data_IF_712566128216
#
_entry.id   IF_712566128216
#
_cell.length_a   1.000
_cell.length_b   1.000
_cell.length_c   1.000
_cell.angle_alpha   90.00
_cell.angle_beta   90.00
_cell.angle_gamma   90.00
#
_symmetry.space_group_name_H-M   'P 1'
#
loop_
_entity.id
_entity.type
_entity.pdbx_description
1 polymer ?
#
# COMPACT_ATOMS: atom_id res chain seq x y z
N UNK A 1 14.30 33.24 1.76
CA UNK A 1 14.05 34.36 2.93
C UNK A 1 14.88 33.90 4.21
N UNK A 2 15.86 34.66 4.67
CA UNK A 2 16.75 34.03 5.79
C UNK A 2 15.60 34.08 7.17
N UNK A 3 15.03 33.14 7.47
CA UNK A 3 14.34 33.29 9.06
C UNK A 3 15.27 32.61 10.12
N UNK A 4 15.97 34.05 10.66
CA UNK A 4 16.83 34.07 11.38
C UNK A 4 16.67 33.68 12.45
N UNK A 5 15.25 33.52 13.12
CA UNK A 5 14.60 33.28 14.17
C UNK A 5 14.18 31.22 14.40
N UNK A 6 14.51 30.91 13.20
CA UNK A 6 13.77 29.83 13.35
C UNK A 6 14.46 28.41 13.91
N UNK A 7 13.59 27.82 14.80
CA UNK A 7 14.69 26.83 15.59
C UNK A 7 13.92 25.84 15.70
N UNK A 8 12.98 25.23 15.02
CA UNK A 8 11.90 24.06 14.56
C UNK A 8 11.50 23.76 13.27
N UNK A 9 11.57 23.07 12.45
CA UNK A 9 10.66 22.44 11.37
C UNK A 9 10.09 21.54 11.82
N UNK A 10 8.08 21.37 11.67
CA UNK A 10 7.79 20.12 12.29
C UNK A 10 7.04 19.57 11.01
N UNK A 11 7.04 18.55 10.31
CA UNK A 11 6.21 18.03 9.43
C UNK A 11 4.87 17.53 10.06
N UNK A 12 3.81 17.60 9.71
CA UNK A 12 2.41 17.46 10.18
C UNK A 12 2.40 15.86 9.82
N UNK A 13 3.05 15.11 8.41
CA UNK A 13 3.11 13.71 8.37
C UNK A 13 4.15 12.89 9.08
N UNK A 14 4.47 11.75 8.63
CA UNK A 14 5.75 10.78 8.77
C UNK A 14 6.94 11.35 7.87
N UNK A 15 6.20 11.82 6.56
CA UNK A 15 7.30 11.90 5.85
C UNK A 15 7.48 13.59 5.82
N UNK A 16 9.51 13.56 5.54
CA UNK A 16 10.01 14.72 5.88
C UNK A 16 10.91 15.00 4.19
N UNK A 17 10.44 14.62 3.28
CA UNK A 17 11.65 14.60 2.44
C UNK A 17 11.41 15.70 1.17
N UNK A 18 10.57 16.41 1.81
CA UNK A 18 10.25 17.80 1.23
C UNK A 18 11.41 19.22 2.01
N UNK A 19 12.19 18.21 3.25
CA UNK A 19 12.55 19.29 4.42
C UNK A 19 14.38 18.93 4.64
N UNK A 20 14.85 20.06 3.95
CA UNK A 20 16.53 19.68 3.69
C UNK A 20 17.23 19.86 5.09
N UNK A 21 17.08 18.60 5.36
CA UNK A 21 17.47 18.34 7.63
C UNK A 21 18.83 18.37 6.78
N UNK A 22 19.74 18.52 6.28
CA UNK A 22 21.60 18.57 6.52
C UNK A 22 21.54 20.05 6.43
N UNK A 23 20.72 21.30 5.83
CA UNK A 23 20.59 22.60 5.95
C UNK A 23 19.95 22.91 7.51
N UNK A 24 18.79 22.30 7.43
CA UNK A 24 18.63 23.00 8.71
C UNK A 24 19.24 22.05 10.23
N UNK A 25 20.19 21.09 9.88
CA UNK A 25 21.37 20.59 10.72
C UNK A 25 22.43 21.30 10.59
N UNK A 26 22.70 21.88 9.64
CA UNK A 26 23.65 23.18 9.27
C UNK A 26 23.25 24.68 10.46
N UNK A 27 22.32 24.70 10.51
CA UNK A 27 21.65 25.86 11.13
C UNK A 27 21.16 26.04 12.46
N UNK A 28 21.53 24.90 12.96
CA UNK A 28 20.66 24.57 14.31
C UNK A 28 19.59 24.55 14.54
N UNK A 29 18.50 24.11 13.28
CA UNK A 29 17.19 23.93 13.45
C UNK A 29 17.18 22.77 13.51
N UNK A 30 16.27 22.38 14.63
CA UNK A 30 15.57 21.41 15.07
C UNK A 30 14.96 20.17 13.65
N UNK A 31 14.54 19.77 13.43
CA UNK A 31 13.51 19.12 12.13
C UNK A 31 12.68 17.81 13.27
N UNK A 32 11.28 17.89 13.49
CA UNK A 32 10.62 16.53 14.05
C UNK A 32 9.36 16.40 12.98
N UNK A 33 8.79 15.08 13.03
CA UNK A 33 7.43 14.58 12.37
C UNK A 33 6.57 14.00 13.35
N UNK A 34 5.23 13.31 12.92
CA UNK A 34 4.54 12.76 13.63
C UNK A 34 5.09 11.17 13.14
N UNK A 35 6.03 10.76 13.63
CA UNK A 35 6.30 9.58 13.28
C UNK A 35 5.13 8.47 13.96
N UNK A 36 4.69 7.41 13.73
CA UNK A 36 3.68 6.38 14.17
C UNK A 36 2.03 6.92 14.98
N UNK A 37 1.88 8.50 14.65
CA UNK A 37 0.64 9.18 15.66
C UNK A 37 -0.59 8.39 14.14
N UNK A 38 -0.54 8.57 12.96
CA UNK A 38 -1.18 7.81 12.08
C UNK A 38 -1.19 6.38 11.49
N UNK A 39 -0.90 5.84 12.17
CA UNK A 39 -0.22 4.50 12.16
C UNK A 39 -1.83 3.42 11.90
N UNK A 40 -2.48 3.40 12.94
CA UNK A 40 -4.06 3.17 12.65
C UNK A 40 -4.29 3.56 11.80
N UNK A 41 -4.75 4.59 11.38
CA UNK A 41 -5.82 5.34 10.63
C UNK A 41 -5.01 4.58 9.09
N UNK A 42 -3.80 4.70 8.40
CA UNK A 42 -3.11 4.43 7.41
C UNK A 42 -3.59 2.59 7.37
N UNK A 43 -3.14 2.09 8.78
CA UNK A 43 -3.34 0.51 8.88
C UNK A 43 -5.28 0.12 8.23
N UNK A 44 -6.12 0.82 8.57
CA UNK A 44 -7.46 1.04 8.39
C UNK A 44 -7.76 1.00 7.03
N UNK A 45 -6.88 2.43 5.87
CA UNK A 45 -7.02 2.39 4.63
C UNK A 45 -6.62 1.53 4.32
N UNK A 46 -5.21 0.71 4.57
CA UNK A 46 -4.78 -0.59 3.77
C UNK A 46 -5.85 -1.89 3.78
N UNK A 47 -5.96 -1.90 5.18
CA UNK A 47 -7.56 -3.45 4.95
C UNK A 47 -8.06 -3.12 3.92
N UNK A 48 -8.79 -1.86 4.11
CA UNK A 48 -10.14 -1.42 3.15
C UNK A 48 -9.65 -1.79 1.65
N UNK A 49 -8.46 -1.10 1.58
CA UNK A 49 -8.43 -1.36 -0.51
C UNK A 49 -7.69 -2.36 -0.83
N UNK A 50 -7.31 -3.56 0.55
CA UNK A 50 -6.86 -4.93 0.52
C UNK A 50 -8.72 -5.36 0.15
N UNK A 51 -9.22 -5.50 0.86
CA UNK A 51 -10.85 -5.99 0.90
C UNK A 51 -11.53 -5.31 -0.63
N UNK A 52 -11.64 -3.88 -1.11
CA UNK A 52 -12.38 -3.70 -2.01
C UNK A 52 -11.31 -4.42 -2.98
N UNK A 53 -10.29 -4.36 -3.11
CA UNK A 53 -9.61 -5.43 -3.84
C UNK A 53 -10.29 -6.69 -4.23
N UNK A 54 -9.76 -7.72 -3.22
CA UNK A 54 -10.76 -9.11 -3.24
C UNK A 54 -11.72 -9.48 -3.39
N UNK A 55 -12.77 -8.28 -3.15
CA UNK A 55 -13.97 -8.25 -3.39
C UNK A 55 -14.99 -7.46 -4.35
N UNK A 56 -13.82 -7.09 -5.20
CA UNK A 56 -14.22 -6.34 -6.38
C UNK A 56 -15.25 -5.27 -6.16
N UNK A 57 -14.99 -4.28 -4.82
CA UNK A 57 -16.37 -3.51 -4.42
C UNK A 57 -16.61 -2.40 -5.28
N UNK A 58 -16.26 -1.96 -6.01
CA UNK A 58 -15.90 -0.63 -7.21
C UNK A 58 -16.83 -1.47 -8.24
N UNK A 59 -16.53 -2.74 -8.80
CA UNK A 59 -17.22 -2.99 -9.97
C UNK A 59 -18.82 -3.70 -8.95
N UNK A 60 -18.74 -4.26 -8.00
CA UNK A 60 -19.87 -4.69 -7.97
C UNK A 60 -21.18 -3.81 -7.45
N UNK A 61 -20.52 -2.24 -6.99
CA UNK A 61 -21.29 -0.99 -6.74
C UNK A 61 -21.71 -0.25 -8.45
N UNK A 62 -20.68 -0.39 -9.21
CA UNK A 62 -21.24 -0.08 -10.78
C UNK A 62 -22.35 -0.74 -11.17
N UNK A 63 -22.03 -1.76 -10.63
CA UNK A 63 -22.60 -3.03 -11.45
C UNK A 63 -24.20 -2.71 -10.91
N UNK A 64 -24.80 -2.47 -9.92
CA UNK A 64 -25.98 -2.76 -8.96
C UNK A 64 -26.20 -1.66 -9.61
N UNK A 65 -25.79 -0.29 -9.59
CA UNK A 65 -26.14 1.06 -9.98
C UNK A 65 -26.95 0.99 -11.60
N UNK A 66 -26.03 0.13 -12.36
CA UNK A 66 -26.23 -0.28 -14.21
C UNK A 66 -27.54 -1.17 -13.89
N UNK A 67 -27.96 -1.67 -13.14
CA UNK A 67 -28.89 -2.97 -13.12
C UNK A 67 -28.81 -4.05 -13.55
N UNK A 68 -26.89 -4.13 -13.62
CA UNK A 68 -26.33 -5.54 -13.75
C UNK A 68 -26.05 -6.44 -13.32
N UNK A 69 -26.63 -6.13 -11.80
CA UNK A 69 -25.95 -6.98 -10.69
C UNK A 69 -26.29 -8.51 -10.19
N UNK A 70 -26.84 -9.29 -11.27
CA UNK A 70 -27.84 -10.35 -11.92
C UNK A 70 -26.44 -11.18 -12.37
N UNK A 71 -25.95 -10.46 -13.42
CA UNK A 71 -24.66 -10.67 -14.08
C UNK A 71 -23.29 -10.89 -13.69
N UNK A 72 -23.38 -9.71 -12.96
CA UNK A 72 -22.11 -9.70 -12.28
C UNK A 72 -22.07 -11.08 -10.72
N UNK A 73 -22.64 -11.00 -9.92
CA UNK A 73 -22.86 -12.06 -9.31
C UNK A 73 -22.64 -13.26 -9.83
N UNK A 74 -22.96 -13.68 -10.81
CA UNK A 74 -23.15 -14.99 -11.45
C UNK A 74 -21.55 -15.15 -12.27
N UNK A 75 -21.22 -14.21 -12.73
CA UNK A 75 -19.57 -14.24 -13.20
C UNK A 75 -18.83 -14.35 -11.58
N UNK A 76 -18.93 -13.93 -11.00
CA UNK A 76 -18.30 -13.90 -9.48
C UNK A 76 -18.33 -15.08 -8.89
N UNK A 77 -19.39 -15.81 -9.09
CA UNK A 77 -19.38 -17.21 -8.90
C UNK A 77 -18.96 -18.21 -9.27
N UNK A 78 -18.64 -17.92 -10.77
CA UNK A 78 -17.83 -18.92 -11.65
C UNK A 78 -16.71 -18.67 -11.60
N UNK A 79 -15.93 -17.43 -11.40
CA UNK A 79 -14.66 -17.17 -11.25
C UNK A 79 -13.94 -17.21 -10.16
N UNK A 80 -14.53 -17.41 -8.66
CA UNK A 80 -14.28 -17.30 -7.42
C UNK A 80 -13.41 -15.92 -7.08
N UNK A 81 -13.77 -15.68 -5.99
CA UNK A 81 -12.69 -14.63 -4.79
C UNK A 81 -12.41 -14.91 -3.73
N UNK A 82 -11.62 -14.78 -3.59
CA UNK A 82 -10.96 -14.99 -1.77
C UNK A 82 -11.48 -14.06 -0.55
N UNK A 83 -11.93 -14.88 0.70
CA UNK A 83 -11.61 -14.36 1.84
C UNK A 83 -10.27 -13.77 2.44
N UNK A 84 -10.46 -12.51 2.99
CA UNK A 84 -8.85 -12.05 3.41
C UNK A 84 -8.56 -13.04 4.48
N UNK A 85 -8.88 -13.15 5.69
CA UNK A 85 -9.20 -14.41 6.12
C UNK A 85 -8.16 -15.92 5.44
N UNK A 86 -8.54 -16.27 4.21
CA UNK A 86 -7.90 -17.49 4.01
C UNK A 86 -6.88 -17.01 2.88
N UNK A 87 -6.49 -15.62 3.10
CA UNK A 87 -5.09 -15.43 2.50
C UNK A 87 -3.91 -15.39 3.06
N UNK A 88 -3.02 -15.74 2.55
CA UNK A 88 -1.69 -14.66 2.69
C UNK A 88 -0.86 -13.82 2.80
N UNK A 89 -0.63 -12.65 3.46
CA UNK A 89 -0.53 -11.51 3.28
C UNK A 89 0.98 -11.42 3.91
N UNK A 90 1.27 -10.62 2.77
CA UNK A 90 2.98 -10.35 2.53
C UNK A 90 2.98 -8.92 2.87
N UNK A 91 3.69 -8.14 4.06
CA UNK A 91 4.45 -7.25 4.02
C UNK A 91 6.07 -6.66 3.56
N UNK A 92 5.94 -5.67 2.86
CA UNK A 92 6.83 -5.27 2.00
C UNK A 92 7.54 -4.40 2.81
N UNK A 93 8.42 -4.07 4.20
CA UNK A 93 8.26 -3.18 4.91
C UNK A 93 7.54 -3.55 6.32
N UNK A 94 8.05 -3.72 7.39
CA UNK A 94 7.54 -3.62 8.41
C UNK A 94 7.89 -2.77 10.08
N UNK A 95 7.29 -1.66 9.47
CA UNK A 95 7.22 -0.43 10.68
C UNK A 95 5.92 -0.06 11.42
N UNK A 96 5.74 0.63 11.87
CA UNK A 96 4.20 1.09 13.13
C UNK A 96 2.88 1.01 12.45
N UNK A 97 3.31 1.48 10.81
CA UNK A 97 1.62 0.77 9.89
C UNK A 97 1.54 -0.11 9.66
N UNK A 98 2.46 -1.09 8.93
CA UNK A 98 2.67 -2.38 8.78
C UNK A 98 2.06 -3.15 10.15
N UNK A 99 2.79 -3.59 11.41
CA UNK A 99 2.60 -4.02 12.33
C UNK A 99 1.16 -3.32 12.87
N UNK A 100 0.36 -2.07 12.47
CA UNK A 100 -1.09 -1.49 13.20
C UNK A 100 -1.64 -2.41 12.17
N UNK A 101 -1.32 -2.57 10.73
CA UNK A 101 -2.20 -3.79 9.95
C UNK A 101 -2.57 -5.07 10.57
N UNK A 102 -1.38 -5.63 11.08
CA UNK A 102 -0.82 -6.88 11.51
C UNK A 102 -1.87 -7.21 13.03
N UNK A 103 -1.59 -6.42 13.62
CA UNK A 103 -2.45 -6.38 14.72
C UNK A 103 -3.86 -6.44 14.70
N UNK A 104 -4.57 -5.56 13.67
CA UNK A 104 -5.91 -5.58 12.97
C UNK A 104 -6.46 -6.84 12.47
N UNK A 105 -5.64 -7.26 10.89
CA UNK A 105 -5.95 -8.65 10.66
C UNK A 105 -5.76 -10.05 11.32
N UNK A 106 -5.17 -10.00 12.17
CA UNK A 106 -4.97 -11.28 13.22
C UNK A 106 -6.20 -11.96 13.90
N UNK A 107 -7.10 -11.51 13.98
CA UNK A 107 -8.05 -11.70 14.41
C UNK A 107 -9.02 -12.73 13.42
N UNK A 108 -8.43 -12.27 11.92
CA UNK A 108 -9.04 -12.77 11.23
C UNK A 108 -8.66 -14.10 10.78
N UNK A 109 -7.46 -14.27 10.68
CA UNK A 109 -7.32 -15.67 10.76
C UNK A 109 -5.98 -15.89 9.51
N UNK A 110 -6.32 -14.80 8.91
CA UNK A 110 -4.89 -14.88 7.28
C UNK A 110 -3.28 -15.39 8.43
N UNK A 111 -3.37 -16.02 7.14
CA UNK A 111 -1.75 -15.90 7.41
C UNK A 111 -0.55 -14.54 7.08
N UNK A 112 0.27 -14.20 7.60
CA UNK A 112 1.15 -12.67 7.41
C UNK A 112 2.46 -13.00 8.08
N UNK A 113 3.13 -12.76 6.69
CA UNK A 113 4.58 -12.72 6.42
C UNK A 113 5.05 -11.18 6.41
N UNK A 114 6.37 -11.09 7.04
CA UNK A 114 7.07 -9.40 6.34
C UNK A 114 8.59 -9.64 6.06
N UNK A 115 8.98 -8.81 5.44
CA UNK A 115 9.85 -8.38 4.71
C UNK A 115 10.85 -7.14 4.97
N UNK A 116 11.76 -6.90 5.98
CA UNK A 116 12.60 -5.81 6.29
C UNK A 116 13.85 -6.04 6.64
N UNK A 117 14.82 -5.20 6.20
CA UNK A 117 16.10 -5.27 6.45
C UNK A 117 16.85 -5.96 8.25
N UNK A 118 15.97 -5.30 8.96
CA UNK A 118 16.16 -6.31 10.47
C UNK A 118 15.17 -6.75 10.86
N UNK A 119 14.89 -8.38 11.03
CA UNK A 119 13.68 -9.10 11.39
C UNK A 119 13.38 -8.57 12.73
N UNK A 120 12.29 -8.75 13.33
CA UNK A 120 11.93 -8.82 14.57
C UNK A 120 12.01 -9.82 15.44
N UNK A 121 12.24 -9.75 16.58
CA UNK A 121 12.74 -10.75 17.64
C UNK A 121 11.26 -12.22 18.00
N UNK A 122 11.46 -13.26 17.92
CA UNK A 122 10.83 -14.38 18.03
C UNK A 122 9.50 -13.70 19.02
N UNK A 123 9.77 -12.99 19.95
CA UNK A 123 8.45 -12.68 20.81
C UNK A 123 7.48 -11.80 20.31
N UNK A 124 8.06 -10.46 19.36
CA UNK A 124 7.15 -9.42 18.83
C UNK A 124 6.60 -10.06 17.46
N UNK A 125 7.34 -11.28 16.91
CA UNK A 125 6.52 -11.88 15.78
C UNK A 125 5.57 -12.77 15.86
N UNK A 126 5.63 -13.58 17.29
CA UNK A 126 4.51 -14.40 18.02
C UNK A 126 3.08 -13.10 18.34
N UNK A 127 3.84 -12.03 19.06
CA UNK A 127 2.39 -10.70 19.70
C UNK A 127 1.67 -10.60 18.42
N UNK A 128 3.05 -10.55 17.36
CA UNK A 128 1.91 -9.60 15.92
C UNK A 128 1.04 -11.12 14.68
N UNK A 129 1.55 -12.06 15.34
CA UNK A 129 0.86 -13.41 14.61
C UNK A 129 1.89 -13.35 13.28
N UNK A 130 2.94 -12.25 12.49
CA UNK A 130 3.60 -12.44 11.64
C UNK A 130 5.10 -12.96 11.33
N UNK A 131 5.34 -13.88 10.49
CA UNK A 131 6.68 -14.05 10.40
C UNK A 131 7.73 -13.77 9.19
N UNK A 132 8.89 -13.64 9.44
CA UNK A 132 9.83 -13.00 8.76
C UNK A 132 10.06 -14.08 7.53
N UNK A 133 9.96 -13.41 6.19
CA UNK A 133 10.42 -13.86 4.71
C UNK A 133 11.15 -13.04 4.03
N UNK A 134 11.94 -14.33 3.43
CA UNK A 134 12.78 -12.89 2.13
C UNK A 134 11.71 -12.75 1.62
N UNK A 135 12.56 -11.46 1.08
CA UNK A 135 11.71 -10.80 -0.29
C UNK A 135 10.79 -11.83 -1.49
N UNK A 136 12.00 -12.78 -1.82
CA UNK A 136 11.18 -13.24 -3.21
C UNK A 136 10.35 -14.66 -3.18
N UNK A 137 10.81 -15.09 -1.86
CA UNK A 137 9.86 -16.09 -1.13
C UNK A 137 8.37 -15.59 -0.80
N UNK A 138 8.43 -14.43 -0.01
CA UNK A 138 7.45 -13.32 0.20
C UNK A 138 6.17 -13.08 -1.21
N UNK A 139 7.00 -12.89 -2.26
CA UNK A 139 6.04 -12.11 -3.44
C UNK A 139 5.85 -13.20 -4.69
N UNK A 140 6.43 -14.90 -4.58
CA UNK A 140 5.63 -15.70 -4.99
C UNK A 140 4.94 -16.00 -4.10
N UNK A 141 4.60 -16.32 -2.70
CA UNK A 141 3.66 -16.79 -1.69
C UNK A 141 2.49 -16.56 -1.49
N UNK A 142 2.50 -14.58 -1.04
CA UNK A 142 1.31 -14.41 -0.73
C UNK A 142 0.34 -13.59 -1.61
N UNK A 143 -0.97 -13.79 -1.47
CA UNK A 143 -2.07 -13.50 -2.14
C UNK A 143 -2.23 -11.99 -1.83
N UNK A 144 -1.79 -11.01 -1.68
CA UNK A 144 -1.90 -9.81 -1.11
C UNK A 144 -0.12 -9.57 -1.07
N UNK A 145 0.16 -8.71 -1.57
CA UNK A 145 1.10 -7.75 -0.76
C UNK A 145 1.29 -6.40 -0.84
N UNK A 146 1.62 -6.29 0.28
CA UNK A 146 1.27 -5.10 0.79
C UNK A 146 2.69 -4.05 1.10
N UNK A 147 2.19 -2.62 0.13
CA UNK A 147 4.18 -1.80 0.48
C UNK A 147 4.11 -0.60 1.54
N UNK A 148 5.20 -1.01 2.48
CA UNK A 148 5.21 -0.03 3.84
C UNK A 148 6.57 0.56 3.90
N UNK A 149 7.33 0.41 2.70
CA UNK A 149 8.83 0.83 3.12
C UNK A 149 8.78 2.30 2.56
N UNK A 150 9.59 3.12 3.41
CA UNK A 150 9.73 4.32 3.03
C UNK A 150 10.84 4.60 1.41
N UNK A 151 10.53 5.78 0.67
CA UNK A 151 10.99 6.12 -0.70
C UNK A 151 12.35 6.50 -0.34
N UNK A 152 13.59 5.78 -0.83
CA UNK A 152 15.37 5.66 -0.69
C UNK A 152 15.44 5.40 -2.13
N UNK A 153 16.52 5.62 -2.05
CA UNK A 153 17.30 5.17 -3.60
C UNK A 153 17.39 3.91 -4.40
N UNK A 154 17.43 2.93 -2.93
CA UNK A 154 16.97 1.39 -3.18
C UNK A 154 15.79 0.94 -3.49
N UNK A 155 14.72 1.80 -3.04
CA UNK A 155 13.31 1.40 -2.70
C UNK A 155 12.23 2.52 -3.86
N UNK A 156 13.03 3.57 -4.59
CA UNK A 156 12.42 3.84 -5.39
C UNK A 156 12.89 3.27 -6.89
N UNK A 157 10.75 2.80 -7.66
CA UNK A 157 11.06 2.13 -8.61
C UNK A 157 10.98 0.83 -8.36
N UNK A 158 11.34 0.17 -7.38
CA UNK A 158 11.83 -1.18 -6.96
C UNK A 158 10.31 -2.18 -6.84
N UNK A 159 9.13 -1.71 -7.81
CA UNK A 159 8.12 -2.28 -7.82
C UNK A 159 8.51 -2.36 -9.40
N UNK A 160 8.93 -2.92 -9.77
CA UNK A 160 9.01 -2.92 -11.30
C UNK A 160 8.55 -4.60 -12.05
N UNK A 161 9.10 -4.47 -12.95
CA UNK A 161 8.83 -5.86 -14.03
C UNK A 161 8.99 -7.24 -13.22
N UNK A 162 10.40 -6.94 -13.13
CA UNK A 162 11.25 -7.81 -12.16
C UNK A 162 10.37 -8.27 -10.74
N UNK A 163 9.92 -7.31 -10.15
CA UNK A 163 9.74 -7.66 -8.87
C UNK A 163 7.85 -8.34 -8.82
N UNK A 164 7.15 -7.38 -10.04
CA UNK A 164 5.69 -8.10 -10.06
C UNK A 164 5.74 -9.60 -10.80
N UNK A 165 6.98 -9.73 -11.92
CA UNK A 165 6.83 -10.81 -12.40
C UNK A 165 7.17 -11.98 -11.42
N UNK A 166 7.98 -11.62 -10.48
CA UNK A 166 8.14 -12.26 -8.79
C UNK A 166 6.64 -12.52 -7.97
N UNK A 167 5.66 -12.15 -8.32
CA UNK A 167 4.26 -12.32 -7.39
C UNK A 167 3.34 -13.50 -7.83
N UNK A 168 2.98 -13.86 -6.76
CA UNK A 168 2.24 -14.95 -7.19
C UNK A 168 0.99 -14.55 -8.19
N UNK A 169 0.92 -15.75 -9.10
CA UNK A 169 -0.18 -15.43 -10.73
C UNK A 169 -1.52 -14.49 -9.79
N UNK A 170 -2.30 -13.95 -10.03
CA UNK A 170 -3.30 -13.39 -9.38
C UNK A 170 -3.34 -13.02 -7.92
N UNK A 171 -2.11 -12.12 -7.26
CA UNK A 171 -1.92 -11.74 -6.36
C UNK A 171 -2.66 -10.26 -6.64
N UNK A 172 -2.75 -9.79 -5.46
CA UNK A 172 -3.43 -8.30 -5.38
C UNK A 172 -2.00 -7.34 -4.36
N UNK A 173 -1.51 -6.43 -5.05
CA UNK A 173 -0.58 -5.10 -4.62
C UNK A 173 -1.50 -3.99 -4.06
N UNK A 174 -1.04 -3.70 -2.78
CA UNK A 174 -1.73 -2.45 -2.11
C UNK A 174 -0.53 -1.49 -1.91
N UNK A 175 -0.26 -0.63 -1.91
CA UNK A 175 0.40 1.08 -1.75
C UNK A 175 -0.20 1.68 -1.53
N UNK A 176 0.12 1.84 -0.08
CA UNK A 176 -0.21 2.98 1.26
C UNK A 176 1.12 3.81 1.78
N UNK A 177 2.12 3.46 0.84
CA UNK A 177 3.50 4.52 1.49
C UNK A 177 3.53 5.36 0.31
N UNK A 178 3.89 4.88 -0.61
CA UNK A 178 4.44 6.40 -1.41
C UNK A 178 4.32 5.65 -2.89
N UNK A 179 3.99 6.96 -4.18
CA UNK A 179 4.19 6.21 -5.49
C UNK A 179 5.52 6.00 -5.99
N UNK A 180 6.43 6.79 -5.84
CA UNK A 180 7.59 6.50 -6.01
C UNK A 180 8.30 5.13 -5.91
N UNK A 181 7.50 4.53 -4.95
CA UNK A 181 8.37 2.93 -4.92
C UNK A 181 7.98 2.09 -6.72
N UNK A 182 6.59 2.17 -6.97
CA UNK A 182 5.87 1.94 -8.05
C UNK A 182 6.60 2.15 -9.53
N UNK A 183 6.79 1.61 -10.29
CA UNK A 183 6.97 1.32 -11.74
C UNK A 183 5.76 1.68 -12.24
N UNK A 184 4.99 2.76 -12.29
CA UNK A 184 3.61 2.73 -12.84
C UNK A 184 3.29 1.70 -14.12
N UNK A 185 4.30 1.94 -15.11
CA UNK A 185 3.98 1.76 -16.68
C UNK A 185 4.18 0.22 -16.36
N UNK A 186 5.01 -0.86 -15.29
CA UNK A 186 5.63 -1.75 -15.19
C UNK A 186 3.85 -2.41 -14.54
N UNK A 187 3.57 -1.62 -13.40
CA UNK A 187 1.71 -2.02 -13.06
C UNK A 187 0.98 -2.15 -14.10
N UNK A 188 0.90 -0.82 -14.77
CA UNK A 188 0.26 -1.12 -15.64
C UNK A 188 -0.37 -2.22 -16.55
N UNK A 189 1.29 -2.66 -17.24
CA UNK A 189 1.09 -3.45 -18.10
C UNK A 189 1.34 -5.09 -17.17
N UNK A 190 0.74 -4.92 -16.01
CA UNK A 190 0.95 -6.15 -15.25
C UNK A 190 -0.02 -6.43 -14.57
N UNK A 191 -1.35 -5.43 -14.78
CA UNK A 191 -3.33 -5.43 -14.40
C UNK A 191 -3.29 -6.02 -16.56
N UNK A 192 -2.77 -5.07 -17.11
CA UNK A 192 -3.19 -5.56 -18.73
C UNK A 192 -3.30 -7.13 -18.73
N UNK A 193 -2.03 -7.68 -18.59
CA UNK A 193 -2.04 -9.11 -18.65
C UNK A 193 -2.29 -9.68 -17.38
N UNK A 194 -3.09 -9.19 -16.93
CA UNK A 194 -3.52 -10.54 -15.99
C UNK A 194 -3.06 -10.69 -14.93
N UNK A 195 -1.45 -10.50 -15.24
CA UNK A 195 -0.43 -11.03 -14.15
C UNK A 195 -0.72 -10.90 -12.81
N UNK A 196 -1.32 -9.49 -12.06
CA UNK A 196 -1.62 -8.66 -10.99
C UNK A 196 -3.01 -8.47 -11.33
N UNK A 197 -3.76 -9.38 -10.04
CA UNK A 197 -5.28 -9.63 -9.80
C UNK A 197 -5.90 -8.59 -9.97
N UNK A 198 -5.32 -7.62 -9.14
CA UNK A 198 -6.05 -6.17 -8.57
C UNK A 198 -4.71 -5.39 -7.99
N UNK A 199 -5.16 -3.89 -7.65
CA UNK A 199 -4.19 -2.98 -6.98
C UNK A 199 -5.23 -1.73 -6.55
N UNK A 200 -4.32 -1.79 -4.90
CA UNK A 200 -4.83 -0.75 -4.14
C UNK A 200 -4.40 0.31 -4.00
N UNK A 201 -4.71 1.27 -4.83
CA UNK A 201 -3.52 2.84 -4.45
C UNK A 201 -3.89 3.75 -3.72
N UNK A 202 -3.03 4.26 -2.18
CA UNK A 202 -3.91 5.62 -1.70
C UNK A 202 -2.70 6.75 -2.45
N UNK A 203 -2.05 6.49 -2.78
CA UNK A 203 -0.72 7.12 -3.24
C UNK A 203 -0.22 7.00 -5.31
N UNK A 204 0.13 8.06 -5.69
CA UNK A 204 0.76 7.95 -7.37
C UNK A 204 1.84 8.82 -7.41
N UNK A 205 2.59 8.63 -8.58
CA UNK A 205 3.55 9.66 -8.92
C UNK A 205 3.35 10.23 -10.69
N UNK A 206 3.39 11.65 -10.76
CA UNK A 206 3.47 12.42 -9.62
C UNK A 206 2.35 12.93 -8.95
N UNK A 207 2.47 13.97 -7.58
CA UNK A 207 1.44 14.10 -6.35
C UNK A 207 1.16 15.54 -6.95
N UNK A 208 0.08 16.37 -7.63
CA UNK A 208 -1.15 15.70 -7.54
C UNK A 208 -0.75 14.95 -9.42
N UNK A 209 -1.37 13.50 -8.82
CA UNK A 209 -1.48 12.71 -10.58
C UNK A 209 -2.21 13.74 -11.53
N UNK A 210 -1.43 13.56 -12.97
CA UNK A 210 -1.99 14.08 -14.15
C UNK A 210 -2.52 12.97 -15.25
N UNK A 211 -3.39 13.39 -16.13
CA UNK A 211 -4.33 12.63 -16.99
C UNK A 211 -4.07 11.58 -17.19
N UNK A 212 -2.24 11.64 -17.61
CA UNK A 212 -1.44 10.98 -18.82
C UNK A 212 -0.31 9.60 -18.10
N UNK A 213 -1.16 9.67 -16.70
CA UNK A 213 -0.63 8.55 -15.89
C UNK A 213 -1.35 7.35 -16.24
N UNK A 214 -0.02 6.24 -16.44
CA UNK A 214 -0.31 4.94 -16.39
C UNK A 214 -1.79 4.11 -16.34
N UNK A 215 -1.85 3.89 -15.54
CA UNK A 215 -2.83 3.71 -14.70
C UNK A 215 -4.83 4.36 -14.52
N UNK A 216 -4.13 5.37 -14.91
CA UNK A 216 -5.50 6.28 -14.92
C UNK A 216 -6.17 5.94 -16.97
N UNK A 217 -5.34 5.16 -17.58
CA UNK A 217 -5.35 5.16 -18.81
C UNK A 217 -5.27 3.63 -19.26
N UNK A 218 -5.69 2.74 -18.40
CA UNK A 218 -6.01 1.05 -19.08
C UNK A 218 -7.24 1.04 -19.34
N UNK A 219 -7.01 -0.35 -19.66
CA UNK A 219 -8.50 -1.08 -20.65
C UNK A 219 -9.49 -0.72 -19.35
N UNK A 220 -10.75 -0.97 -20.19
CA UNK A 220 -11.74 -1.15 -18.76
C UNK A 220 -11.86 -2.08 -17.93
N UNK A 221 -11.52 -3.25 -18.59
CA UNK A 221 -11.26 -4.37 -17.45
C UNK A 221 -9.89 -4.37 -16.68
N UNK A 222 -8.84 -4.30 -16.99
CA UNK A 222 -7.91 -3.93 -15.99
C UNK A 222 -8.41 -2.70 -15.56
N UNK A 223 -8.78 -1.63 -15.67
CA UNK A 223 -9.03 -0.40 -14.83
C UNK A 223 -10.21 -0.61 -13.61
N UNK A 224 -11.08 -1.72 -13.77
CA UNK A 224 -11.94 -2.09 -13.09
C UNK A 224 -11.73 -2.72 -12.15
N UNK A 225 -9.94 -3.35 -11.89
CA UNK A 225 -9.55 -3.96 -11.05
C UNK A 225 -8.29 -3.20 -10.55
N UNK A 226 -8.46 -1.61 -10.87
CA UNK A 226 -7.49 -0.52 -9.78
C UNK A 226 -8.53 0.23 -8.69
N UNK A 227 -8.49 0.27 -7.68
CA UNK A 227 -8.81 0.63 -6.56
C UNK A 227 -8.09 2.39 -6.04
N UNK A 228 -8.17 3.31 -6.23
CA UNK A 228 -6.99 4.52 -6.24
C UNK A 228 -7.80 5.21 -4.77
N UNK A 229 -7.44 5.76 -3.94
CA UNK A 229 -7.50 7.26 -3.03
C UNK A 229 -6.94 7.80 -2.52
N UNK A 230 -7.31 9.42 -2.62
CA UNK A 230 -6.80 10.04 -2.68
C UNK A 230 -5.48 10.72 -1.69
N UNK A 231 -4.93 9.67 -1.89
CA UNK A 231 -3.57 9.91 -0.10
C UNK A 231 -3.97 10.65 0.97
N UNK A 232 -5.20 9.76 1.70
CA UNK A 232 -6.10 10.43 2.71
C UNK A 232 -5.82 8.88 3.90
N UNK A 233 -4.94 8.00 3.72
CA UNK A 233 -5.04 7.32 4.67
C UNK A 233 -4.70 7.29 6.04
N UNK A 234 -3.41 8.77 5.95
CA UNK A 234 -3.05 9.12 7.11
C UNK A 234 -3.92 10.61 7.81
N UNK A 235 -5.30 11.00 7.09
CA UNK A 235 -5.63 11.86 7.37
C UNK A 235 -6.85 12.24 7.85
N UNK A 236 -6.92 11.97 9.49
CA UNK A 236 -8.09 11.80 10.13
C UNK A 236 -8.71 13.09 10.80
N UNK A 237 -10.11 13.16 11.86
CA UNK A 237 -10.11 14.25 12.45
C UNK A 237 -8.99 13.74 14.08
N UNK A 238 -8.69 12.80 14.49
CA UNK A 238 -7.19 12.48 15.61
C UNK A 238 -6.03 12.60 15.19
N UNK A 239 -5.92 13.49 14.14
CA UNK A 239 -5.11 14.30 13.49
C UNK A 239 -4.53 15.40 13.76
N UNK A 240 -6.06 16.03 14.14
CA UNK A 240 -5.79 17.31 13.88
C UNK A 240 -6.10 17.93 15.62
N UNK A 241 -6.03 17.16 16.34
CA UNK A 241 -6.08 17.17 17.90
C UNK A 241 -5.40 16.47 18.80
#
# INVERSE_FOLDING_TARGET
SSMATLKLVHSEGVAFNAIDVASAKRHGVAVCNCAGVNAGAVAEQTIMLMLMCLRRALEGDRAVRSGNQIRLKEQMMVEGFSELGDCTVGFVGFGAIAQAAARYLKPWGCEMVYNKRHPLDAAAEGELGARYMALDDLLSTCDVVSLHVPVTDETRGMVDDAFLGKMKLGAVLVNTARGDIVDQNALAHALEEGKIAAAGLDVLTPEPVTTDNPLLNLSPEASARCVFSPHIGGVTEGMFY
#
